data_IF_596616423359
#
_entry.id   IF_596616423359
#
_cell.length_a   1.000
_cell.length_b   1.000
_cell.length_c   1.000
_cell.angle_alpha   90.00
_cell.angle_beta   90.00
_cell.angle_gamma   90.00
#
_symmetry.space_group_name_H-M   'P 1'
#
loop_
_entity.id
_entity.type
_entity.pdbx_description
1 polymer ?
#
# COMPACT_ATOMS: atom_id res chain seq x y z
N UNK A 1 1.87 14.27 -70.01
CA UNK A 1 2.88 14.12 -69.71
C UNK A 1 3.89 14.86 -69.44
N UNK A 2 4.18 15.55 -68.38
CA UNK A 2 5.07 16.65 -67.83
C UNK A 2 4.89 18.11 -68.43
N UNK A 3 3.72 19.01 -67.60
CA UNK A 3 4.93 20.47 -67.34
C UNK A 3 3.53 21.30 -66.77
N UNK A 4 3.85 21.37 -65.89
CA UNK A 4 3.41 22.73 -65.08
C UNK A 4 3.97 23.58 -63.51
N UNK A 5 4.82 24.67 -63.91
CA UNK A 5 5.17 25.82 -62.79
C UNK A 5 4.34 26.02 -61.80
N UNK A 6 4.37 26.46 -60.77
CA UNK A 6 4.71 27.41 -60.34
C UNK A 6 5.60 28.05 -58.62
N UNK A 7 6.35 28.70 -58.77
CA UNK A 7 6.56 30.21 -57.92
C UNK A 7 5.57 30.41 -56.66
N UNK A 8 7.47 31.09 -55.57
CA UNK A 8 6.68 32.16 -54.75
C UNK A 8 6.25 31.52 -53.28
N UNK A 9 7.09 32.15 -52.57
CA UNK A 9 7.79 33.18 -52.18
C UNK A 9 7.95 33.04 -50.30
N UNK A 10 9.16 33.46 -49.94
CA UNK A 10 9.17 33.78 -48.33
C UNK A 10 8.46 34.98 -47.84
N UNK A 11 7.36 34.93 -47.15
CA UNK A 11 6.77 35.93 -46.17
C UNK A 11 6.20 34.88 -44.82
N UNK A 12 7.61 36.12 -43.56
CA UNK A 12 7.55 36.45 -42.23
C UNK A 12 6.56 37.18 -41.93
N UNK A 13 5.08 36.80 -41.33
CA UNK A 13 4.00 37.08 -40.71
C UNK A 13 4.31 37.10 -39.21
N UNK A 14 4.31 38.03 -38.30
CA UNK A 14 4.43 38.29 -37.01
C UNK A 14 2.54 37.81 -37.21
N UNK A 15 2.28 37.24 -35.88
CA UNK A 15 0.78 37.28 -35.27
C UNK A 15 1.22 37.11 -33.35
N UNK A 16 0.84 38.08 -32.96
CA UNK A 16 0.67 38.24 -31.76
C UNK A 16 -0.83 38.06 -31.40
N UNK A 17 -1.58 36.99 -30.83
CA UNK A 17 -2.78 36.65 -30.56
C UNK A 17 -3.01 37.08 -29.19
N UNK A 18 -3.15 38.26 -28.34
CA UNK A 18 -3.97 38.34 -26.96
C UNK A 18 -5.54 38.27 -27.25
N UNK A 19 -6.25 37.48 -26.24
CA UNK A 19 -7.56 37.60 -25.68
C UNK A 19 -8.41 36.19 -25.98
N UNK A 20 -8.84 36.13 -24.37
CA UNK A 20 -9.61 35.00 -24.33
C UNK A 20 -9.56 34.62 -22.52
N UNK A 21 -10.09 35.01 -21.92
CA UNK A 21 -10.24 35.41 -20.57
C UNK A 21 -11.76 34.55 -20.78
N UNK A 22 -11.74 33.35 -20.62
CA UNK A 22 -13.07 32.24 -20.08
C UNK A 22 -12.21 30.79 -20.06
N UNK A 23 -12.76 30.51 -18.56
CA UNK A 23 -12.60 28.76 -18.34
C UNK A 23 -11.15 28.48 -18.14
N UNK A 24 -10.85 28.12 -17.15
CA UNK A 24 -11.61 27.08 -15.69
C UNK A 24 -11.64 27.41 -14.58
N UNK A 25 -12.67 27.24 -13.70
CA UNK A 25 -12.66 26.89 -12.28
C UNK A 25 -11.59 25.87 -12.62
N UNK A 26 -10.39 25.53 -11.61
CA UNK A 26 -9.25 24.96 -11.84
C UNK A 26 -10.31 23.76 -10.43
N UNK A 27 -10.78 22.48 -10.91
CA UNK A 27 -10.94 21.97 -9.92
C UNK A 27 -9.68 21.54 -9.62
N UNK A 28 -9.70 22.56 -8.80
CA UNK A 28 -8.23 21.73 -7.67
C UNK A 28 -8.20 20.74 -7.79
N UNK A 29 -7.68 19.10 -8.19
CA UNK A 29 -6.96 18.21 -7.62
C UNK A 29 -6.68 18.49 -6.20
N UNK A 30 -7.59 18.03 -5.27
CA UNK A 30 -7.00 18.51 -3.88
C UNK A 30 -5.94 18.29 -3.66
N UNK A 31 -4.83 18.88 -2.92
CA UNK A 31 -3.64 18.35 -2.75
C UNK A 31 -3.48 17.98 -1.85
N UNK A 32 -3.85 16.56 -2.38
CA UNK A 32 -4.15 15.13 -1.05
C UNK A 32 -2.47 15.62 -0.29
N UNK A 33 -2.59 15.59 1.02
CA UNK A 33 -1.37 15.43 1.64
C UNK A 33 -1.07 14.12 1.80
N UNK A 34 0.68 13.81 1.61
CA UNK A 34 0.91 12.71 1.28
C UNK A 34 1.62 12.38 2.71
N UNK A 35 2.26 13.28 3.77
CA UNK A 35 2.97 13.02 4.70
C UNK A 35 1.97 13.65 6.01
N UNK A 36 2.42 13.11 7.24
CA UNK A 36 2.18 13.68 8.70
C UNK A 36 4.00 13.67 9.13
N UNK A 37 3.54 15.12 10.07
CA UNK A 37 4.40 14.48 11.65
C UNK A 37 3.34 13.80 12.74
N UNK A 38 4.88 13.08 13.51
CA UNK A 38 3.74 12.11 14.28
C UNK A 38 2.83 12.87 15.14
N UNK A 39 2.51 14.24 15.73
CA UNK A 39 1.60 14.37 16.08
C UNK A 39 0.23 14.90 15.04
N UNK A 40 0.18 15.32 13.75
CA UNK A 40 -0.58 15.78 13.28
C UNK A 40 -0.94 14.16 12.87
N UNK A 41 0.11 13.13 12.33
CA UNK A 41 -0.88 11.23 11.74
C UNK A 41 -1.33 11.14 13.07
N UNK A 42 -1.41 11.42 14.76
CA UNK A 42 -2.46 10.84 15.55
C UNK A 42 -3.33 11.68 15.89
N UNK A 43 -3.52 13.13 15.73
CA UNK A 43 -4.47 13.68 15.48
C UNK A 43 -5.26 13.15 14.93
N UNK A 44 -5.36 13.09 13.34
CA UNK A 44 -5.83 12.68 12.11
C UNK A 44 -6.44 11.14 12.83
N UNK A 45 -5.92 10.37 13.01
CA UNK A 45 -6.12 9.05 13.53
C UNK A 45 -7.23 8.92 14.52
N UNK A 46 -6.93 9.84 15.14
CA UNK A 46 -8.30 9.89 16.66
C UNK A 46 -9.24 10.61 16.06
N UNK A 47 -9.43 11.34 14.99
CA UNK A 47 -10.48 11.95 14.51
C UNK A 47 -11.45 10.75 13.47
N UNK A 48 -10.69 10.05 12.98
CA UNK A 48 -11.01 8.66 11.96
C UNK A 48 -11.43 7.87 13.08
N UNK A 49 -10.85 7.46 13.77
CA UNK A 49 -11.04 6.20 15.22
C UNK A 49 -10.71 6.74 16.58
N UNK A 50 -12.11 7.24 17.05
CA UNK A 50 -11.54 8.23 18.69
C UNK A 50 -11.60 7.26 19.61
N UNK A 51 -11.73 5.50 19.44
CA UNK A 51 -11.39 4.53 20.33
C UNK A 51 -10.28 3.80 20.26
N UNK A 52 -9.27 4.15 19.20
CA UNK A 52 -7.59 3.55 19.50
C UNK A 52 -6.89 5.07 20.19
N UNK A 53 -6.21 4.00 20.56
CA UNK A 53 -5.65 4.17 22.07
C UNK A 53 -4.01 3.39 21.88
N UNK A 54 -3.05 3.68 22.43
CA UNK A 54 -1.84 2.98 23.33
C UNK A 54 -0.58 2.80 21.44
N UNK A 55 -0.29 1.64 21.34
CA UNK A 55 0.98 1.58 20.52
C UNK A 55 0.42 1.62 18.59
N UNK A 56 -1.30 1.23 19.03
CA UNK A 56 -1.83 1.38 17.50
C UNK A 56 -2.29 3.07 17.32
N UNK A 57 -1.77 3.86 18.33
CA UNK A 57 -2.09 5.44 17.97
C UNK A 57 -0.70 5.68 17.16
N UNK A 58 0.45 5.35 17.16
CA UNK A 58 1.74 5.32 16.50
C UNK A 58 2.37 5.44 14.88
N UNK A 59 2.53 6.19 14.45
CA UNK A 59 2.76 6.52 13.04
C UNK A 59 3.80 5.12 12.66
N UNK A 60 3.25 4.50 11.72
CA UNK A 60 4.03 3.26 11.09
C UNK A 60 5.26 3.58 10.95
N UNK A 61 6.09 4.88 10.29
CA UNK A 61 7.66 5.20 10.27
C UNK A 61 8.61 6.11 11.06
N UNK A 62 7.94 5.76 12.62
CA UNK A 62 8.72 6.09 13.32
C UNK A 62 10.35 5.10 13.66
N UNK A 63 11.09 5.96 13.50
CA UNK A 63 12.53 5.04 13.88
C UNK A 63 13.51 5.81 14.71
N UNK A 64 14.33 5.26 15.60
CA UNK A 64 15.23 6.08 16.70
C UNK A 64 16.09 7.01 16.38
N UNK A 65 16.49 7.63 17.12
CA UNK A 65 17.49 8.40 16.91
C UNK A 65 18.40 8.02 16.38
N UNK A 66 19.32 7.00 17.18
CA UNK A 66 20.36 6.30 16.71
C UNK A 66 20.91 5.52 15.23
N UNK A 67 19.21 4.91 15.03
CA UNK A 67 19.16 4.17 13.74
C UNK A 67 19.37 6.00 12.94
N UNK A 68 18.23 6.29 13.27
CA UNK A 68 18.53 7.13 11.91
C UNK A 68 19.98 8.14 11.44
N UNK A 69 21.00 8.16 12.77
CA UNK A 69 22.22 8.70 12.63
C UNK A 69 23.49 7.86 11.81
N UNK A 70 22.93 6.52 12.37
CA UNK A 70 23.84 5.15 11.67
C UNK A 70 23.32 5.17 9.77
N UNK A 71 22.02 5.40 9.55
CA UNK A 71 21.62 5.91 8.51
C UNK A 71 22.20 6.52 8.02
N UNK A 72 22.48 8.11 8.17
CA UNK A 72 23.20 9.38 7.81
C UNK A 72 23.84 9.47 7.41
N UNK A 73 25.17 8.76 8.25
CA UNK A 73 26.41 8.55 8.14
C UNK A 73 26.53 7.45 6.83
N UNK A 74 25.82 6.50 6.60
CA UNK A 74 25.87 5.51 5.64
C UNK A 74 25.44 6.33 3.85
N UNK A 75 24.26 6.69 4.32
CA UNK A 75 23.61 7.65 3.05
C UNK A 75 24.30 9.07 2.69
N UNK A 76 25.08 9.58 3.53
CA UNK A 76 25.87 10.98 3.33
C UNK A 76 27.07 10.70 2.36
N UNK A 77 27.68 9.51 3.00
CA UNK A 77 29.44 9.00 2.55
C UNK A 77 28.58 8.29 0.77
N UNK A 78 27.65 8.44 0.25
CA UNK A 78 27.13 8.08 -1.17
C UNK A 78 27.27 9.46 -1.79
N UNK A 79 27.89 9.71 -3.62
CA UNK A 79 27.40 10.86 -4.08
C UNK A 79 26.13 11.22 -4.10
N UNK A 80 25.84 12.60 -4.39
CA UNK A 80 24.33 13.00 -4.32
C UNK A 80 23.35 12.22 -5.28
N UNK A 81 21.88 12.12 -5.23
CA UNK A 81 21.52 11.45 -6.61
C UNK A 81 20.75 10.59 -5.64
N UNK A 82 20.71 9.99 -6.97
CA UNK A 82 20.95 8.43 -7.17
C UNK A 82 21.04 7.58 -5.94
N UNK A 83 22.39 7.78 -5.72
CA UNK A 83 23.66 6.78 -5.05
C UNK A 83 23.08 7.16 -4.13
N UNK A 84 22.84 8.06 -3.39
CA UNK A 84 22.48 8.05 -1.97
C UNK A 84 20.83 7.21 -1.77
N UNK A 85 19.92 6.89 -2.61
CA UNK A 85 18.59 6.85 -2.41
C UNK A 85 18.83 4.74 -2.26
N UNK A 86 19.79 4.89 -3.23
CA UNK A 86 20.64 3.25 -3.28
C UNK A 86 21.27 2.65 -2.14
N UNK A 87 21.65 3.72 -1.61
CA UNK A 87 22.67 3.44 -0.23
C UNK A 87 21.38 3.07 0.72
N UNK A 88 20.92 3.90 1.09
CA UNK A 88 19.28 4.09 1.83
C UNK A 88 18.79 2.81 2.04
N UNK A 89 18.42 2.33 0.73
CA UNK A 89 18.26 0.93 0.07
C UNK A 89 19.35 -0.04 0.78
N UNK A 90 20.17 -0.06 0.13
CA UNK A 90 21.25 -1.58 0.49
C UNK A 90 21.26 -0.91 2.30
N UNK A 91 21.53 -0.12 2.70
CA UNK A 91 21.54 -0.04 4.13
C UNK A 91 20.32 -0.59 4.80
N UNK A 92 18.99 -0.87 4.95
CA UNK A 92 18.18 -2.25 5.13
C UNK A 92 18.61 -3.52 5.24
N UNK A 93 19.18 -3.61 4.33
CA UNK A 93 19.93 -5.18 3.58
C UNK A 93 21.43 -5.71 4.47
N UNK A 94 22.05 -4.49 4.21
CA UNK A 94 23.19 -4.38 4.78
C UNK A 94 23.87 -5.31 6.09
N UNK A 95 24.73 -6.11 6.29
CA UNK A 95 24.83 -6.51 7.81
C UNK A 95 25.04 -5.66 9.01
N UNK A 96 24.57 -5.57 9.83
CA UNK A 96 24.79 -5.68 11.54
C UNK A 96 26.54 -5.00 11.47
N UNK A 97 27.34 -4.26 12.21
CA UNK A 97 26.85 -3.20 12.53
C UNK A 97 26.53 -1.76 11.53
N UNK A 98 27.22 -2.58 10.58
CA UNK A 98 27.05 -1.42 8.86
C UNK A 98 25.87 -1.13 8.31
N UNK A 99 24.84 -1.63 8.48
CA UNK A 99 23.28 -1.70 8.27
C UNK A 99 22.28 -2.19 8.93
N UNK A 100 21.03 -2.68 8.45
CA UNK A 100 19.89 -3.03 9.29
C UNK A 100 19.99 -4.68 9.44
N UNK A 101 20.77 -5.17 8.74
CA UNK A 101 20.64 -6.53 8.50
C UNK A 101 19.18 -7.05 8.26
N UNK A 102 18.03 -6.46 7.75
CA UNK A 102 16.75 -6.59 7.13
C UNK A 102 16.74 -8.08 6.58
N UNK A 103 15.84 -8.54 6.32
CA UNK A 103 15.63 -9.82 5.55
C UNK A 103 13.87 -9.91 5.16
N UNK A 104 13.94 -10.46 4.16
CA UNK A 104 12.20 -10.29 3.31
C UNK A 104 11.86 -11.36 4.14
N UNK A 105 10.68 -11.27 4.59
CA UNK A 105 9.80 -12.41 5.19
C UNK A 105 8.36 -12.09 5.21
N UNK A 106 7.82 -12.44 4.30
CA UNK A 106 6.72 -12.34 3.84
C UNK A 106 5.29 -12.42 4.91
N UNK A 107 5.88 -13.22 5.67
CA UNK A 107 4.85 -13.92 7.39
C UNK A 107 5.04 -12.68 8.16
N UNK A 108 5.45 -11.62 7.70
CA UNK A 108 6.04 -10.92 9.44
C UNK A 108 5.55 -9.20 8.83
N UNK A 109 4.59 -8.68 8.97
CA UNK A 109 4.48 -6.87 8.82
C UNK A 109 4.23 -6.15 10.22
N UNK A 110 5.06 -5.61 9.95
CA UNK A 110 5.13 -4.29 11.27
C UNK A 110 5.27 -3.24 10.71
N UNK A 111 5.42 -2.41 12.30
CA UNK A 111 5.69 -0.97 12.01
C UNK A 111 7.51 -1.06 11.81
N UNK A 112 7.80 0.19 11.44
CA UNK A 112 9.76 0.44 11.27
C UNK A 112 10.23 0.07 12.32
N UNK A 113 9.68 0.60 13.92
CA UNK A 113 10.03 0.08 15.14
C UNK A 113 10.41 -1.48 15.49
N UNK A 114 9.33 -1.99 15.25
CA UNK A 114 9.34 -3.41 15.41
C UNK A 114 9.74 -4.46 14.58
N UNK A 115 9.89 -3.75 12.70
CA UNK A 115 10.65 -4.53 11.60
C UNK A 115 11.94 -4.61 12.23
N UNK A 116 12.80 -2.96 12.66
CA UNK A 116 14.06 -3.41 12.77
C UNK A 116 14.45 -3.89 14.23
N UNK A 117 13.78 -4.17 15.04
CA UNK A 117 14.14 -4.98 15.97
C UNK A 117 13.67 -6.54 15.71
N UNK A 118 13.12 -6.62 15.27
CA UNK A 118 12.88 -8.13 14.86
C UNK A 118 13.86 -8.91 13.69
N UNK A 119 14.33 -7.82 12.76
CA UNK A 119 15.46 -8.20 11.78
C UNK A 119 14.46 -8.33 10.49
N UNK A 120 13.19 -8.32 10.43
CA UNK A 120 12.76 -9.32 9.59
C UNK A 120 11.10 -8.17 8.76
N UNK A 121 11.02 -8.47 7.64
CA UNK A 121 9.37 -7.60 7.32
C UNK A 121 9.17 -7.96 5.91
N UNK A 122 7.74 -8.15 6.00
CA UNK A 122 7.23 -7.86 4.31
C UNK A 122 7.49 -6.51 3.97
N UNK A 123 7.19 -6.44 2.29
CA UNK A 123 6.59 -5.11 1.72
C UNK A 123 6.54 -3.89 2.48
N UNK A 124 5.41 -3.83 2.94
CA UNK A 124 4.94 -2.58 4.05
C UNK A 124 5.65 -2.63 4.77
N UNK A 125 6.62 -3.72 5.89
CA UNK A 125 7.38 -3.08 6.91
C UNK A 125 8.56 -2.86 6.72
N UNK A 126 9.11 -3.25 5.46
CA UNK A 126 10.26 -2.73 4.48
C UNK A 126 10.31 -1.09 4.27
N UNK A 127 8.96 -0.98 3.62
CA UNK A 127 8.20 0.47 3.57
C UNK A 127 8.46 1.72 4.55
N UNK A 128 7.68 0.45 5.77
CA UNK A 128 7.76 1.70 7.27
C UNK A 128 9.12 2.39 7.50
N UNK A 129 9.93 1.38 7.28
CA UNK A 129 11.53 1.31 7.91
C UNK A 129 12.06 2.61 6.68
N UNK A 130 11.77 2.22 5.18
CA UNK A 130 12.37 3.09 4.48
C UNK A 130 12.15 4.81 4.35
N UNK A 131 10.92 4.97 4.35
CA UNK A 131 9.66 5.86 4.76
C UNK A 131 10.32 6.60 5.88
N UNK A 132 10.62 6.34 7.22
CA UNK A 132 11.25 6.97 8.36
C UNK A 132 12.31 7.22 7.93
N UNK A 133 13.40 6.36 7.69
CA UNK A 133 14.76 6.92 7.89
C UNK A 133 15.18 7.63 6.54
N UNK A 134 14.22 7.82 5.30
CA UNK A 134 14.14 8.77 4.33
C UNK A 134 13.92 9.89 4.73
N UNK A 135 12.87 10.49 5.42
CA UNK A 135 11.96 11.59 6.34
C UNK A 135 13.50 12.04 7.42
N UNK A 136 13.99 11.52 7.88
CA UNK A 136 14.89 11.70 8.99
C UNK A 136 16.38 11.97 8.21
N UNK A 137 15.87 11.71 7.20
CA UNK A 137 17.35 12.58 6.15
C UNK A 137 17.05 13.92 4.73
N UNK A 138 15.45 14.10 5.53
CA UNK A 138 14.59 15.46 5.10
C UNK A 138 14.46 15.01 3.35
N UNK A 139 14.08 13.56 3.31
CA UNK A 139 13.80 13.47 1.72
C UNK A 139 11.67 13.55 1.84
N UNK A 140 11.92 14.03 0.44
CA UNK A 140 9.99 13.87 -0.07
C UNK A 140 10.22 12.45 -0.57
N UNK A 141 10.01 11.26 0.89
CA UNK A 141 9.13 10.04 0.19
C UNK A 141 8.36 10.02 1.07
N UNK A 142 7.37 8.49 0.22
CA UNK A 142 5.79 8.15 0.22
C UNK A 142 5.36 7.29 0.11
N UNK A 143 4.40 6.52 0.75
CA UNK A 143 4.32 4.98 0.42
C UNK A 143 3.54 5.64 -0.91
N UNK A 144 3.18 4.24 -1.82
CA UNK A 144 2.67 4.22 -2.76
C UNK A 144 2.01 2.55 -3.11
N UNK A 145 1.07 2.72 -3.66
CA UNK A 145 0.12 1.35 -4.06
C UNK A 145 0.80 1.07 -5.29
N UNK A 146 1.34 -0.06 -5.58
CA UNK A 146 1.77 -0.38 -6.88
C UNK A 146 0.29 -1.84 -7.54
N UNK A 147 -0.58 -0.77 -8.43
CA UNK A 147 -1.28 -2.03 -8.92
C UNK A 147 -0.77 -2.66 -10.49
N UNK A 148 -0.72 -3.89 -10.09
CA UNK A 148 0.30 -4.64 -11.29
C UNK A 148 -1.31 -5.59 -11.67
N UNK A 149 -0.79 -5.77 -13.73
CA UNK A 149 -2.14 -6.21 -13.93
C UNK A 149 -2.21 -7.53 -14.23
N UNK A 150 -1.43 -8.37 -13.08
CA UNK A 150 -1.99 -9.45 -12.57
C UNK A 150 -1.49 -9.80 -10.96
N UNK A 151 -2.59 -9.90 -9.99
CA UNK A 151 -2.31 -9.76 -9.04
C UNK A 151 -1.37 -11.25 -8.03
N UNK A 152 -1.26 -10.86 -6.99
CA UNK A 152 -0.72 -12.08 -6.00
C UNK A 152 -2.18 -12.46 -5.53
N UNK A 153 -2.52 -13.65 -5.62
CA UNK A 153 -3.77 -14.16 -4.81
C UNK A 153 -3.18 -15.41 -4.36
N UNK A 154 -3.62 -15.76 -2.88
CA UNK A 154 -3.56 -16.89 -2.05
C UNK A 154 -4.27 -17.30 -2.17
N UNK A 155 -5.19 -18.99 -2.32
CA UNK A 155 -6.16 -19.79 -1.78
C UNK A 155 -5.70 -20.18 -0.43
N UNK A 156 -6.83 -19.64 0.37
CA UNK A 156 -6.71 -20.41 2.09
C UNK A 156 -8.05 -20.95 2.24
N UNK A 157 -7.91 -21.99 2.52
CA UNK A 157 -9.46 -23.13 2.70
C UNK A 157 -10.50 -22.86 2.73
N UNK A 158 -10.85 -22.42 0.87
CA UNK A 158 -11.78 -21.82 -0.02
C UNK A 158 -12.06 -20.66 -0.23
N UNK A 159 -10.75 -19.42 0.35
CA UNK A 159 -11.71 -18.42 0.58
C UNK A 159 -10.01 -17.67 -0.05
N UNK A 160 -10.23 -16.79 -1.33
CA UNK A 160 -9.45 -16.37 -2.20
C UNK A 160 -8.83 -14.56 -1.37
N UNK A 161 -7.46 -14.74 -0.88
CA UNK A 161 -6.71 -13.74 -0.13
C UNK A 161 -6.23 -12.95 -1.09
N UNK A 162 -6.30 -12.12 -1.87
CA UNK A 162 -5.65 -11.21 -2.69
C UNK A 162 -3.94 -10.76 -1.75
N UNK A 163 -2.91 -10.40 -2.29
CA UNK A 163 -2.09 -9.60 -1.56
C UNK A 163 -1.93 -8.52 -2.78
N UNK A 164 -1.65 -7.25 -2.16
CA UNK A 164 -1.42 -6.38 -3.06
C UNK A 164 0.29 -5.39 -3.09
N UNK A 165 0.56 -5.21 -3.30
CA UNK A 165 2.48 -5.44 -3.65
C UNK A 165 2.40 -3.88 -3.10
N UNK A 166 2.96 -3.28 -1.92
CA UNK A 166 3.51 -2.05 -1.41
C UNK A 166 4.37 -1.39 -1.81
N UNK A 167 4.88 -0.56 -2.49
CA UNK A 167 5.76 0.04 -3.20
C UNK A 167 6.24 1.85 -2.39
N UNK A 168 7.44 1.82 -2.32
CA UNK A 168 7.62 2.93 -2.00
C UNK A 168 8.13 4.19 -3.44
N UNK A 169 7.89 5.52 -3.22
CA UNK A 169 8.14 6.51 -3.94
C UNK A 169 8.72 7.84 -3.83
N UNK A 170 10.19 7.89 -4.06
CA UNK A 170 10.98 8.63 -3.89
C UNK A 170 11.07 10.16 -4.48
N UNK A 171 10.31 11.25 -4.03
CA UNK A 171 10.02 12.59 -5.54
C UNK A 171 11.31 13.56 -5.23
N UNK A 172 12.40 13.79 -5.28
CA UNK A 172 13.54 14.34 -5.22
C UNK A 172 13.54 15.15 -6.88
N UNK A 173 13.69 16.43 -6.23
CA UNK A 173 13.52 17.76 -7.46
C UNK A 173 13.95 16.66 -8.82
N UNK A 174 15.15 16.68 -8.99
CA UNK A 174 15.98 15.35 -10.29
C UNK A 174 15.87 14.12 -9.83
N UNK A 175 15.16 13.34 -9.12
CA UNK A 175 14.89 11.55 -9.42
C UNK A 175 13.65 11.26 -8.92
N UNK A 176 12.76 10.73 -9.86
CA UNK A 176 11.27 9.82 -9.64
C UNK A 176 12.11 8.90 -9.21
N UNK A 177 11.98 7.78 -7.79
CA UNK A 177 12.78 6.53 -8.16
C UNK A 177 11.09 5.72 -7.31
N UNK A 178 10.35 4.42 -7.88
CA UNK A 178 9.74 3.49 -7.39
C UNK A 178 11.04 2.47 -6.62
N UNK A 179 10.33 1.80 -5.70
CA UNK A 179 11.28 0.87 -4.96
C UNK A 179 10.61 0.19 -4.38
N UNK A 180 11.27 -0.76 -4.69
CA UNK A 180 10.21 -2.50 -5.03
C UNK A 180 11.14 -3.50 -4.25
N UNK A 181 10.90 -3.60 -2.97
CA UNK A 181 11.39 -5.02 -2.42
C UNK A 181 11.44 -6.34 -3.29
N UNK A 182 10.59 -6.54 -4.20
CA UNK A 182 10.63 -8.17 -4.38
C UNK A 182 11.22 -8.34 -6.52
N UNK A 183 11.62 -6.53 -6.07
CA UNK A 183 12.35 -6.23 -7.71
C UNK A 183 11.25 -6.52 -8.99
N UNK A 184 9.73 -6.16 -8.71
CA UNK A 184 8.99 -6.39 -9.41
C UNK A 184 8.80 -4.86 -9.94
N UNK A 185 9.30 -4.25 -10.45
CA UNK A 185 9.09 -3.02 -11.30
C UNK A 185 9.18 -2.80 -12.66
N UNK A 186 8.03 -3.77 -13.03
CA UNK A 186 7.48 -3.95 -14.66
C UNK A 186 7.14 -2.68 -15.20
N UNK A 187 7.51 -2.92 -16.56
CA UNK A 187 6.63 -1.85 -17.47
C UNK A 187 5.06 -2.14 -17.20
N UNK A 188 4.38 -0.92 -16.81
CA UNK A 188 3.34 -0.91 -16.89
C UNK A 188 2.29 -1.42 -15.63
N UNK A 189 2.98 -0.72 -14.62
CA UNK A 189 2.44 -1.00 -13.10
C UNK A 189 2.05 0.60 -12.50
N UNK A 190 0.57 0.58 -12.46
CA UNK A 190 0.37 1.73 -12.26
C UNK A 190 0.56 1.96 -10.68
N UNK A 191 1.10 3.24 -10.19
CA UNK A 191 1.85 3.55 -8.87
C UNK A 191 1.20 4.33 -8.80
N UNK A 192 0.33 4.74 -7.73
CA UNK A 192 -0.22 5.83 -7.15
C UNK A 192 0.29 6.37 -5.64
N UNK A 193 0.66 7.41 -5.54
CA UNK A 193 1.23 7.88 -3.89
C UNK A 193 -0.21 7.44 -3.03
N UNK A 194 0.06 7.74 -1.89
CA UNK A 194 -0.91 6.93 -0.64
C UNK A 194 -0.23 8.13 0.19
N UNK A 195 -1.30 8.08 1.30
CA UNK A 195 -1.03 9.30 2.70
C UNK A 195 -0.86 7.94 3.84
N UNK A 196 -0.13 8.57 5.05
CA UNK A 196 0.14 7.89 5.85
C UNK A 196 -0.93 7.07 6.95
N UNK A 197 -2.25 7.40 6.46
CA UNK A 197 -3.20 7.18 7.16
C UNK A 197 -3.62 5.88 6.26
N UNK A 198 -3.74 6.44 4.94
CA UNK A 198 -3.54 4.44 4.20
C UNK A 198 -2.55 3.83 4.05
N UNK A 199 -1.62 4.15 4.34
CA UNK A 199 -0.34 3.26 4.66
C UNK A 199 -0.74 2.60 6.02
N UNK A 200 -0.74 2.95 6.60
CA UNK A 200 -1.59 2.84 8.24
C UNK A 200 -2.60 1.81 7.87
N UNK A 201 -3.51 1.99 7.34
CA UNK A 201 -4.65 1.07 7.24
C UNK A 201 -4.01 0.03 6.32
N UNK A 202 -3.31 -0.53 5.24
CA UNK A 202 -2.44 -1.21 4.57
C UNK A 202 -2.10 -2.61 5.89
N UNK A 203 -1.06 -1.51 6.38
CA UNK A 203 -0.26 -2.35 7.50
C UNK A 203 -1.07 -2.97 8.47
N UNK A 204 -2.62 -2.58 9.04
CA UNK A 204 -3.27 -3.26 9.85
C UNK A 204 -4.06 -4.38 9.69
N UNK A 205 -4.40 -3.92 8.20
CA UNK A 205 -4.46 -5.15 7.21
C UNK A 205 -4.51 -6.37 7.09
N UNK A 206 -2.89 -5.61 7.13
CA UNK A 206 -1.38 -6.86 6.68
C UNK A 206 -1.56 -8.25 7.89
N UNK A 207 -0.66 -7.07 9.17
CA UNK A 207 -1.32 -7.36 10.36
C UNK A 207 -2.18 -8.80 10.66
N UNK A 208 -3.42 -8.06 10.45
CA UNK A 208 -4.60 -9.07 10.92
C UNK A 208 -4.08 -10.47 9.91
N UNK A 209 -3.83 -10.15 8.66
CA UNK A 209 -3.99 -11.32 7.60
C UNK A 209 -3.12 -11.95 8.19
N UNK A 210 -1.89 -11.85 8.40
CA UNK A 210 -1.14 -12.76 8.63
C UNK A 210 -1.15 -13.43 10.09
N UNK A 211 -1.45 -12.89 11.16
CA UNK A 211 -2.26 -13.13 12.46
C UNK A 211 -3.15 -14.96 11.95
N UNK A 212 -4.21 -14.80 11.11
CA UNK A 212 -4.66 -16.02 10.60
C UNK A 212 -3.58 -16.42 9.96
N UNK A 213 -3.08 -16.50 9.13
CA UNK A 213 -1.92 -17.33 8.05
C UNK A 213 -1.24 -18.25 8.62
N UNK A 214 -0.82 -17.30 10.01
CA UNK A 214 0.48 -17.44 10.88
C UNK A 214 -0.28 -18.61 11.99
N UNK A 215 -1.30 -18.57 12.31
CA UNK A 215 -1.78 -19.55 13.47
C UNK A 215 -1.92 -21.05 13.08
N UNK A 216 -1.55 -21.88 14.04
CA UNK A 216 -1.44 -23.68 13.43
C UNK A 216 -2.07 -24.38 14.36
N UNK A 217 -2.31 -23.66 15.13
CA UNK A 217 -3.33 -23.97 16.82
C UNK A 217 -5.24 -24.69 16.39
N UNK A 218 -5.39 -25.14 17.56
CA UNK A 218 -6.80 -25.61 17.37
C UNK A 218 -7.83 -24.16 17.83
N UNK A 219 -7.36 -22.86 18.27
CA UNK A 219 -8.61 -21.93 18.49
C UNK A 219 -8.42 -20.55 17.44
N UNK A 220 -9.12 -21.19 16.38
CA UNK A 220 -9.27 -20.64 15.14
C UNK A 220 -10.20 -19.22 15.43
N UNK A 221 -11.02 -19.73 16.13
CA UNK A 221 -12.32 -18.50 16.11
C UNK A 221 -11.75 -17.49 17.00
N UNK A 222 -10.75 -17.54 17.68
CA UNK A 222 -10.68 -16.66 18.51
C UNK A 222 -10.04 -15.49 17.67
N UNK A 223 -8.24 -16.46 16.52
CA UNK A 223 -7.48 -16.21 15.57
C UNK A 223 -8.34 -15.03 14.87
N UNK A 224 -9.37 -15.39 14.00
CA UNK A 224 -10.35 -14.47 13.12
C UNK A 224 -11.13 -13.39 14.40
N UNK A 225 -11.45 -13.91 15.24
CA UNK A 225 -12.16 -12.60 16.18
C UNK A 225 -11.15 -11.29 16.15
N UNK A 226 -9.76 -11.98 16.76
CA UNK A 226 -8.84 -11.07 16.89
C UNK A 226 -8.23 -10.24 15.11
N UNK A 227 -8.27 -10.98 14.05
CA UNK A 227 -8.12 -10.63 12.54
C UNK A 227 -9.75 -9.65 12.28
N UNK A 228 -10.86 -10.21 12.72
CA UNK A 228 -11.89 -9.67 12.75
C UNK A 228 -11.48 -8.01 12.64
N UNK A 229 -11.29 -7.54 14.05
CA UNK A 229 -11.23 -6.33 14.86
C UNK A 229 -9.97 -5.75 14.01
N UNK A 230 -9.05 -6.35 13.78
CA UNK A 230 -7.85 -5.49 12.70
C UNK A 230 -8.37 -4.94 11.27
N UNK A 231 -9.12 -6.16 10.76
CA UNK A 231 -9.84 -5.16 9.49
C UNK A 231 -10.72 -4.05 9.52
N UNK A 232 -11.79 -4.26 11.08
CA UNK A 232 -13.06 -3.46 11.60
C UNK A 232 -11.91 -2.07 11.40
N UNK A 233 -11.05 -2.39 12.11
CA UNK A 233 -9.63 -0.99 11.83
C UNK A 233 -8.97 -0.32 11.07
N UNK A 234 -8.67 -1.41 9.96
CA UNK A 234 -8.17 -0.71 8.92
C UNK A 234 -9.69 -0.33 7.67
N UNK A 235 -10.63 -0.45 7.91
CA UNK A 235 -11.91 0.01 7.19
C UNK A 235 -12.44 1.32 7.90
N UNK A 236 -12.19 1.72 9.13
CA UNK A 236 -12.38 2.85 9.66
C UNK A 236 -11.31 3.78 9.35
N UNK A 237 -10.27 3.58 8.85
CA UNK A 237 -8.70 4.44 8.61
C UNK A 237 -8.66 4.56 7.65
N UNK A 238 -9.33 3.75 6.78
CA UNK A 238 -9.33 3.92 5.66
C UNK A 238 -11.05 3.25 4.50
N UNK A 239 -11.71 4.22 4.81
CA UNK A 239 -13.20 3.31 4.37
C UNK A 239 -13.02 3.27 2.98
N UNK A 240 -12.51 3.87 2.17
CA UNK A 240 -12.00 2.91 0.60
C UNK A 240 -11.08 1.93 0.18
N UNK A 241 -10.37 1.22 1.49
CA UNK A 241 -9.60 0.49 0.95
C UNK A 241 -10.39 -1.16 0.79
N UNK A 242 -11.01 -1.33 -0.37
CA UNK A 242 -11.04 -2.20 -0.49
C UNK A 242 -11.43 -3.79 -0.44
N UNK A 243 -9.95 -4.31 -0.32
CA UNK A 243 -9.13 -5.39 0.14
C UNK A 243 -9.50 -5.57 1.99
N UNK A 244 -9.14 -4.61 2.62
CA UNK A 244 -10.26 -4.16 4.12
C UNK A 244 -11.28 -4.77 3.67
N UNK A 245 -12.20 -4.69 3.23
CA UNK A 245 -13.57 -4.76 3.23
C UNK A 245 -14.21 -6.07 2.94
N UNK A 246 -12.55 -6.52 1.92
CA UNK A 246 -13.25 -7.96 1.37
C UNK A 246 -12.25 -8.94 2.62
N UNK A 247 -11.22 -8.61 3.11
CA UNK A 247 -10.75 -9.82 4.40
C UNK A 247 -11.74 -9.67 5.36
N UNK A 248 -12.19 -8.09 5.54
CA UNK A 248 -13.58 -8.18 7.22
C UNK A 248 -14.65 -9.15 6.15
N UNK A 249 -15.54 -8.95 5.07
CA UNK A 249 -15.90 -10.06 4.65
C UNK A 249 -16.07 -11.88 4.88
N UNK A 250 -14.45 -11.87 4.57
CA UNK A 250 -13.60 -13.50 5.18
C UNK A 250 -13.81 -13.54 6.50
N UNK A 251 -13.77 -12.60 7.48
CA UNK A 251 -13.19 -13.28 8.63
C UNK A 251 -14.67 -12.94 9.52
N UNK A 252 -15.89 -11.98 8.95
CA UNK A 252 -17.11 -12.07 9.29
C UNK A 252 -18.09 -13.66 8.71
N UNK A 253 -17.78 -14.14 7.53
CA UNK A 253 -17.98 -15.68 6.80
C UNK A 253 -17.10 -16.81 7.89
N UNK A 254 -15.99 -16.70 8.47
CA UNK A 254 -15.54 -17.46 9.21
C UNK A 254 -16.08 -17.66 10.64
N UNK A 255 -16.35 -16.44 10.86
CA UNK A 255 -16.90 -16.27 12.49
C UNK A 255 -18.73 -16.83 12.61
N UNK A 256 -19.16 -16.81 10.98
CA UNK A 256 -20.64 -17.24 10.88
C UNK A 256 -21.62 -16.15 10.53
N UNK A 257 -20.93 -14.83 10.96
CA UNK A 257 -21.57 -13.30 10.83
C UNK A 257 -22.33 -13.29 9.38
N UNK A 258 -22.70 -13.93 8.86
CA UNK A 258 -22.97 -14.17 7.25
C UNK A 258 -24.12 -12.62 6.75
N UNK A 259 -24.83 -11.90 7.43
CA UNK A 259 -24.76 -10.94 7.28
C UNK A 259 -24.09 -9.59 7.27
N UNK A 260 -23.52 -9.83 8.48
CA UNK A 260 -22.00 -8.71 8.17
C UNK A 260 -21.40 -9.28 7.02
N UNK A 261 -21.36 -10.06 6.96
CA UNK A 261 -19.91 -10.66 5.68
C UNK A 261 -20.57 -9.99 4.22
N UNK A 262 -22.26 -10.29 3.95
CA UNK A 262 -22.53 -9.99 2.77
C UNK A 262 -22.71 -8.43 2.65
N UNK A 263 -22.63 -7.82 3.61
CA UNK A 263 -22.83 -6.16 3.58
C UNK A 263 -20.79 -5.99 3.44
N UNK A 264 -19.71 -6.64 3.73
CA UNK A 264 -18.44 -5.83 4.00
C UNK A 264 -17.64 -6.71 2.39
N UNK A 265 -18.55 -7.84 1.66
CA UNK A 265 -18.01 -8.16 0.40
C UNK A 265 -19.26 -7.13 -0.57
N UNK A 266 -19.88 -6.86 -0.31
CA UNK A 266 -21.13 -5.76 -1.22
C UNK A 266 -20.35 -4.30 -0.96
N UNK A 267 -19.14 -3.95 0.36
CA UNK A 267 -18.94 -2.94 0.25
C UNK A 267 -17.61 -3.02 -0.99
N UNK A 268 -16.49 -4.46 -0.76
CA UNK A 268 -15.57 -4.32 -1.24
C UNK A 268 -15.59 -4.66 -3.06
N UNK A 269 -16.97 -5.08 -3.47
CA UNK A 269 -17.25 -5.26 -4.70
C UNK A 269 -17.91 -3.35 -4.99
N UNK A 270 -18.46 -3.17 -4.37
CA UNK A 270 -18.42 -1.32 -4.73
C UNK A 270 -17.15 0.13 -5.00
N UNK A 271 -16.05 -1.06 -4.12
CA UNK A 271 -14.57 0.19 -4.12
C UNK A 271 -13.94 -0.80 -5.41
N UNK A 272 -14.60 -2.19 -6.23
CA UNK A 272 -13.32 -2.63 -6.95
C UNK A 272 -12.43 -2.90 -6.92
N UNK A 273 -12.68 -4.30 -6.01
CA UNK A 273 -11.58 -4.94 -5.81
C UNK A 273 -11.23 -5.52 -6.92
N UNK A 274 -10.14 -5.00 -7.48
CA UNK A 274 -9.27 -6.30 -8.83
C UNK A 274 -9.53 -7.58 -8.90
N UNK A 275 -9.36 -8.11 -9.76
CA UNK A 275 -10.05 -9.20 -10.48
C UNK A 275 -11.25 -9.97 -9.68
N UNK A 276 -12.20 -9.39 -8.97
CA UNK A 276 -13.83 -10.08 -8.67
C UNK A 276 -13.34 -11.06 -7.63
N UNK A 277 -12.02 -10.97 -6.59
CA UNK A 277 -12.10 -11.56 -5.69
C UNK A 277 -13.29 -10.98 -4.58
N UNK A 278 -13.54 -10.18 -4.16
CA UNK A 278 -14.93 -10.00 -3.81
C UNK A 278 -16.24 -10.63 -4.05
N UNK A 279 -16.71 -10.34 -4.97
CA UNK A 279 -17.52 -11.21 -5.87
C UNK A 279 -17.57 -12.46 -5.62
N UNK A 280 -16.61 -13.47 -5.80
CA UNK A 280 -15.98 -14.77 -5.75
C UNK A 280 -16.28 -15.16 -4.54
N UNK A 281 -15.75 -14.50 -3.16
CA UNK A 281 -16.11 -14.53 -1.79
C UNK A 281 -17.51 -14.82 -1.45
N UNK A 282 -18.42 -13.66 -2.08
CA UNK A 282 -19.48 -13.35 -1.92
C UNK A 282 -20.70 -14.52 -2.08
N UNK A 283 -20.16 -15.16 -3.76
CA UNK A 283 -20.77 -16.19 -4.33
C UNK A 283 -20.52 -17.45 -3.40
N UNK A 284 -19.06 -17.53 -2.91
CA UNK A 284 -19.15 -19.00 -2.24
C UNK A 284 -20.11 -18.52 -0.22
N UNK A 285 -19.57 -17.27 -0.02
CA UNK A 285 -20.20 -17.06 1.64
C UNK A 285 -21.78 -17.44 1.12
N UNK A 286 -22.73 -16.82 -0.14
CA UNK A 286 -24.41 -17.10 -0.42
C UNK A 286 -24.47 -18.38 -0.55
N UNK A 287 -23.61 -19.49 -1.37
CA UNK A 287 -23.60 -20.78 -1.40
C UNK A 287 -23.88 -21.53 0.26
N UNK A 288 -23.24 -21.23 1.13
CA UNK A 288 -22.78 -21.47 2.13
C UNK A 288 -24.06 -21.55 2.88
N UNK A 289 -24.44 -20.25 2.75
CA UNK A 289 -25.42 -19.75 3.76
C UNK A 289 -27.21 -20.34 3.08
N UNK A 290 -27.31 -20.77 1.87
CA UNK A 290 -28.61 -21.53 1.04
C UNK A 290 -28.85 -22.68 1.33
N UNK A 291 -28.11 -24.00 2.06
CA UNK A 291 -27.83 -25.11 1.91
C UNK A 291 -27.70 -25.81 1.14
N UNK A 292 -27.11 -25.53 -0.45
CA UNK A 292 -26.37 -26.19 -1.19
C UNK A 292 -25.59 -26.86 -0.46
N UNK A 293 -25.27 -28.08 -0.73
CA UNK A 293 -24.28 -28.90 -0.40
C UNK A 293 -23.01 -29.51 -1.79
N UNK A 294 -22.15 -29.51 -0.93
CA UNK A 294 -20.80 -30.22 -1.66
C UNK A 294 -20.17 -29.69 -2.71
N UNK A 295 -18.97 -29.04 -2.32
CA UNK A 295 -17.81 -28.09 -3.26
C UNK A 295 -17.63 -29.75 -4.83
N UNK A 296 -18.02 -28.74 -6.23
CA UNK A 296 -17.80 -29.01 -7.14
C UNK A 296 -15.86 -28.79 -6.79
N UNK A 297 -15.41 -30.10 -6.53
CA UNK A 297 -14.06 -30.02 -6.90
C UNK A 297 -13.61 -29.64 -8.26
N UNK A 298 -13.75 -28.37 -8.36
CA UNK A 298 -12.99 -27.79 -9.21
C UNK A 298 -11.48 -27.81 -9.26
N UNK A 299 -11.02 -29.13 -10.10
CA UNK A 299 -10.06 -29.32 -10.77
C UNK A 299 -9.62 -28.31 -11.98
N UNK A 300 -9.31 -27.06 -11.59
CA UNK A 300 -8.50 -25.87 -12.61
C UNK A 300 -7.97 -27.08 -13.60
N UNK A 301 -7.93 -26.66 -14.92
CA UNK A 301 -6.89 -26.96 -15.54
C UNK A 301 -5.24 -26.64 -15.75
#
# INVERSE_FOLDING_TARGET
MHWHWMHRARLTAWLIVLIGLCGCASNSSSDQRLSYRSEEFRAELRERVPTLSGELGRPPFEVTRDISILAERRVMSAPPGASRVRALVSFLSDPKPTGLGLKYDWAVSANAKATIKSGRGDCVALATVLVGLGRSLGWPIYFAEARTLTPITHEFREVTVLSDHMVVIVLAKSVRMSIDFLGLVEEGVDIRPIDDLTAYAHLINNVAGQRVLNEKGADLMAVWSVAQKGFELATQIEPRLGRAWNNLGIAYTRLGQFDQARLAYQRAVELDTAFGSAEHNLMIMETRVRGGTTMIESKLP
#
